data_IF_918550701413
#
_entry.id   IF_918550701413
#
_cell.length_a   1.000
_cell.length_b   1.000
_cell.length_c   1.000
_cell.angle_alpha   90.00
_cell.angle_beta   90.00
_cell.angle_gamma   90.00
#
_symmetry.space_group_name_H-M   'P 1'
#
loop_
_entity.id
_entity.type
_entity.pdbx_description
1 polymer ?
#
# COMPACT_ATOMS: atom_id res chain seq x y z
N UNK A 1 54.10 -38.46 -10.76
CA UNK A 1 54.76 -37.24 -10.70
C UNK A 1 54.05 -36.21 -10.15
N UNK A 2 53.96 -35.85 -8.88
CA UNK A 2 52.94 -35.41 -8.11
C UNK A 2 52.81 -33.83 -8.38
N UNK A 3 51.76 -33.47 -7.65
CA UNK A 3 51.77 -31.85 -8.07
C UNK A 3 50.63 -30.97 -7.65
N UNK A 4 50.32 -30.98 -5.85
CA UNK A 4 49.95 -30.00 -4.97
C UNK A 4 48.85 -29.44 -5.11
N UNK A 5 47.98 -29.47 -4.55
CA UNK A 5 47.22 -28.68 -3.90
C UNK A 5 47.54 -27.53 -3.24
N UNK A 6 47.30 -25.97 -4.02
CA UNK A 6 48.18 -25.26 -2.75
C UNK A 6 46.18 -24.83 -2.08
N UNK A 7 45.94 -24.95 -0.80
CA UNK A 7 45.90 -23.46 -0.20
C UNK A 7 46.06 -22.48 0.00
N UNK A 8 45.64 -21.55 -0.24
CA UNK A 8 45.96 -20.10 -0.23
C UNK A 8 45.83 -20.27 1.50
N UNK A 9 46.38 -19.80 2.49
CA UNK A 9 46.29 -19.54 4.19
C UNK A 9 45.67 -18.19 4.10
N UNK A 10 44.94 -18.90 5.54
CA UNK A 10 43.43 -17.47 6.24
C UNK A 10 44.92 -16.43 6.58
N UNK A 11 44.33 -14.91 6.01
CA UNK A 11 44.67 -14.26 6.97
C UNK A 11 44.19 -14.37 8.19
N UNK A 12 45.09 -14.57 8.92
CA UNK A 12 44.99 -13.95 10.43
C UNK A 12 44.74 -13.05 10.84
N UNK A 13 43.87 -11.96 11.61
CA UNK A 13 43.98 -10.98 12.23
C UNK A 13 44.27 -10.64 13.44
N UNK A 14 45.44 -10.23 13.86
CA UNK A 14 46.11 -10.37 15.32
C UNK A 14 45.55 -8.71 15.69
N UNK A 15 45.02 -9.17 16.90
CA UNK A 15 44.61 -7.44 17.38
C UNK A 15 45.81 -6.96 17.87
N UNK A 16 46.08 -5.43 17.23
CA UNK A 16 47.00 -4.36 18.08
C UNK A 16 46.38 -3.96 18.64
N UNK A 17 46.52 -3.65 19.87
CA UNK A 17 45.74 -2.75 20.72
C UNK A 17 47.87 -1.84 20.67
N UNK A 18 47.46 -0.61 20.92
CA UNK A 18 47.94 0.34 22.07
C UNK A 18 47.83 1.50 22.67
N UNK A 19 47.37 1.77 23.98
CA UNK A 19 47.35 2.86 24.52
C UNK A 19 46.90 4.10 24.46
N UNK A 20 45.90 4.71 26.31
CA UNK A 20 45.49 5.58 26.02
C UNK A 20 46.29 7.02 26.28
N UNK A 21 46.30 7.86 25.54
CA UNK A 21 46.84 9.52 26.61
C UNK A 21 46.30 10.69 26.10
N UNK A 22 45.82 10.94 27.15
CA UNK A 22 43.74 12.01 26.74
C UNK A 22 43.93 13.38 26.31
N UNK A 23 43.13 14.07 26.02
CA UNK A 23 42.34 14.70 26.01
C UNK A 23 41.02 15.19 25.44
N UNK A 24 40.32 16.35 26.45
CA UNK A 24 38.72 16.36 26.28
C UNK A 24 38.35 17.04 25.40
N UNK A 25 37.17 16.23 24.64
CA UNK A 25 36.77 17.48 23.55
C UNK A 25 35.14 16.64 23.28
N UNK A 26 34.15 17.20 23.42
CA UNK A 26 32.53 17.13 23.77
C UNK A 26 32.75 16.12 23.44
N UNK A 27 31.51 15.39 24.60
CA UNK A 27 30.66 14.28 24.52
C UNK A 27 29.67 14.70 23.12
N UNK A 28 29.50 14.45 21.96
CA UNK A 28 28.75 13.83 20.78
C UNK A 28 27.97 12.89 21.57
N UNK A 29 26.76 13.52 21.90
CA UNK A 29 25.52 12.43 22.03
C UNK A 29 24.92 12.28 20.76
N UNK A 30 25.69 11.35 20.15
CA UNK A 30 25.29 11.00 18.69
C UNK A 30 23.82 9.78 19.68
N UNK A 31 22.75 10.70 19.52
CA UNK A 31 21.53 10.03 19.57
C UNK A 31 21.13 9.35 18.48
N UNK A 32 21.05 7.57 18.56
CA UNK A 32 21.07 6.86 18.17
C UNK A 32 19.07 6.80 18.12
N UNK A 33 19.53 7.59 16.81
CA UNK A 33 17.46 7.91 16.23
C UNK A 33 17.27 5.86 16.31
N UNK A 34 16.26 5.91 17.20
CA UNK A 34 15.86 4.72 16.92
C UNK A 34 15.00 4.72 15.53
N UNK A 35 15.72 3.55 15.22
CA UNK A 35 14.46 3.29 13.51
C UNK A 35 12.97 3.26 14.44
N UNK A 36 12.80 4.54 13.04
CA UNK A 36 11.23 4.99 13.34
C UNK A 36 10.78 3.58 12.87
N UNK A 37 9.40 3.48 14.19
CA UNK A 37 9.16 2.51 14.16
C UNK A 37 7.89 2.40 13.02
N UNK A 38 7.71 1.63 12.08
CA UNK A 38 7.21 1.46 10.67
C UNK A 38 5.88 2.12 11.19
N UNK A 39 4.94 3.38 10.44
CA UNK A 39 4.04 4.09 10.81
C UNK A 39 2.71 2.55 10.32
N UNK A 40 2.71 1.72 11.15
CA UNK A 40 1.99 0.52 10.59
C UNK A 40 0.51 1.56 10.39
N UNK A 41 -0.07 0.91 9.35
CA UNK A 41 -0.91 1.34 8.46
C UNK A 41 -2.16 1.04 9.56
N UNK A 42 -2.60 2.85 9.86
CA UNK A 42 -3.94 2.58 10.75
C UNK A 42 -5.13 1.73 10.55
N UNK A 43 -5.17 1.24 9.17
CA UNK A 43 -6.13 1.00 8.41
C UNK A 43 -5.55 -0.18 7.86
N UNK A 44 -6.78 -0.93 7.61
CA UNK A 44 -7.09 -2.63 6.61
C UNK A 44 -7.99 -1.80 5.51
N UNK A 45 -7.56 -2.36 4.22
CA UNK A 45 -8.70 -2.52 3.31
C UNK A 45 -8.58 -4.21 2.36
N UNK A 46 -9.47 -4.05 1.66
CA UNK A 46 -9.41 -5.12 0.72
C UNK A 46 -8.77 -5.08 -0.58
N UNK A 47 -7.62 -5.58 -0.91
CA UNK A 47 -6.74 -5.71 -1.63
C UNK A 47 -7.39 -6.87 -3.12
N UNK A 48 -7.82 -6.44 -3.53
CA UNK A 48 -7.79 -7.34 -5.30
C UNK A 48 -7.07 -7.75 -6.23
N UNK A 49 -7.13 -9.29 -5.75
CA UNK A 49 -5.80 -10.10 -6.28
C UNK A 49 -6.74 -10.08 -7.78
N UNK A 50 -5.39 -10.53 -8.79
CA UNK A 50 -3.71 -10.44 -8.73
C UNK A 50 -3.31 -8.98 -9.20
N UNK A 51 -4.02 -8.21 -8.83
CA UNK A 51 -3.90 -6.56 -9.54
C UNK A 51 -3.38 -5.16 -8.78
N UNK A 52 -4.03 -5.64 -7.26
CA UNK A 52 -3.50 -5.01 -6.38
C UNK A 52 -4.18 -3.75 -6.35
N UNK A 53 -5.29 -3.88 -6.98
CA UNK A 53 -6.59 -2.99 -6.78
C UNK A 53 -7.24 -2.58 -4.72
N UNK A 54 -6.88 -1.45 -4.89
CA UNK A 54 -7.26 -1.07 -3.64
C UNK A 54 -9.35 -0.88 -3.55
N UNK A 55 -9.51 -2.13 -2.89
CA UNK A 55 -11.09 -1.53 -3.08
C UNK A 55 -11.52 -0.61 -1.72
N UNK A 56 -11.72 0.82 -1.95
CA UNK A 56 -12.17 1.67 -1.65
C UNK A 56 -13.93 1.63 -1.27
N UNK A 57 -14.58 1.07 -2.52
CA UNK A 57 -15.84 1.19 -1.90
C UNK A 57 -16.44 0.44 -0.88
N UNK A 58 -15.85 -0.95 -0.43
CA UNK A 58 -16.29 -1.37 0.60
C UNK A 58 -15.85 -1.21 1.83
N UNK A 59 -14.95 0.35 1.60
CA UNK A 59 -14.53 1.28 3.02
C UNK A 59 -13.30 0.70 3.51
N UNK A 60 -12.74 1.15 4.50
CA UNK A 60 -11.68 1.09 5.22
C UNK A 60 -12.04 0.27 6.85
N UNK A 61 -11.16 -0.99 7.35
CA UNK A 61 -11.98 -1.51 8.44
C UNK A 61 -10.40 -1.73 9.33
N UNK A 62 -10.95 -1.34 10.85
CA UNK A 62 -10.15 -0.85 11.88
C UNK A 62 -9.54 -2.09 12.66
N UNK A 63 -9.82 -3.52 11.79
CA UNK A 63 -9.04 -4.55 12.14
C UNK A 63 -9.08 -5.49 10.95
N UNK A 64 -7.86 -6.38 11.09
CA UNK A 64 -7.91 -7.53 9.86
C UNK A 64 -8.63 -8.66 10.02
N UNK A 65 -9.08 -8.65 11.41
CA UNK A 65 -10.42 -9.64 11.34
C UNK A 65 -11.70 -9.15 11.08
N UNK A 66 -12.23 -7.77 11.07
CA UNK A 66 -13.23 -7.23 10.81
C UNK A 66 -13.43 -7.38 9.54
N UNK A 67 -12.14 -6.98 8.39
CA UNK A 67 -12.78 -7.33 6.71
C UNK A 67 -12.39 -8.81 6.05
N UNK A 68 -11.68 -9.55 7.64
CA UNK A 68 -11.57 -10.88 6.86
C UNK A 68 -13.30 -11.19 7.64
N UNK A 69 -13.50 -11.02 8.15
CA UNK A 69 -15.31 -11.40 8.30
C UNK A 69 -15.91 -11.02 7.16
N UNK A 70 -15.66 -10.02 6.42
CA UNK A 70 -16.51 -9.27 5.19
C UNK A 70 -16.12 -10.52 4.17
N UNK A 71 -14.90 -10.54 3.94
CA UNK A 71 -14.53 -11.11 2.86
C UNK A 71 -14.76 -12.50 2.65
N UNK A 72 -15.57 -13.31 4.01
CA UNK A 72 -15.68 -14.40 3.92
C UNK A 72 -16.71 -14.39 4.28
N UNK A 73 -17.87 -13.46 4.73
CA UNK A 73 -19.50 -13.28 4.19
C UNK A 73 -19.95 -13.54 2.63
N UNK A 74 -18.90 -12.90 1.59
CA UNK A 74 -18.84 -12.55 0.63
C UNK A 74 -19.84 -14.08 0.18
N UNK A 75 -21.05 -14.14 -1.14
CA UNK A 75 -21.40 -15.07 -1.66
C UNK A 75 -20.92 -16.21 -2.22
N UNK A 76 -20.06 -15.33 -3.02
CA UNK A 76 -18.84 -16.59 -3.59
C UNK A 76 -17.64 -16.48 -2.92
N UNK A 77 -17.60 -16.48 -1.53
CA UNK A 77 -16.38 -16.85 -0.82
C UNK A 77 -16.07 -18.52 -0.95
N UNK A 78 -14.74 -18.67 -1.52
CA UNK A 78 -14.13 -20.02 -1.37
C UNK A 78 -12.61 -19.01 -0.73
N UNK A 79 -12.24 -19.98 0.24
CA UNK A 79 -10.54 -20.12 1.06
C UNK A 79 -9.56 -20.57 -0.34
N UNK A 80 -10.18 -20.82 -1.24
CA UNK A 80 -9.13 -21.30 -2.73
C UNK A 80 -8.63 -20.52 -3.33
N UNK A 81 -10.03 -19.64 -4.11
CA UNK A 81 -10.49 -18.59 -5.02
C UNK A 81 -10.39 -17.54 -5.09
N UNK A 82 -11.36 -16.59 -3.76
CA UNK A 82 -11.52 -15.74 -3.62
C UNK A 82 -10.29 -14.45 -3.93
N UNK A 83 -10.43 -13.87 -4.93
CA UNK A 83 -9.28 -12.14 -5.11
C UNK A 83 -9.18 -11.60 -3.95
N UNK A 84 -9.99 -11.71 -3.30
CA UNK A 84 -9.98 -10.38 -2.12
C UNK A 84 -9.06 -10.53 -1.06
N UNK A 85 -8.24 -9.90 -0.82
CA UNK A 85 -6.91 -10.29 0.17
C UNK A 85 -7.49 -8.78 1.49
N UNK A 86 -7.48 -9.16 2.47
CA UNK A 86 -7.79 -8.27 3.88
C UNK A 86 -6.08 -7.83 4.10
N UNK A 87 -5.47 -7.22 4.00
CA UNK A 87 -4.10 -6.79 4.48
C UNK A 87 -3.57 -5.15 4.70
N UNK A 88 -3.08 -4.88 5.17
CA UNK A 88 -2.94 -3.37 5.90
C UNK A 88 -1.88 -3.13 4.12
N UNK A 89 -2.71 -1.42 4.40
CA UNK A 89 -1.65 -0.67 2.74
C UNK A 89 -1.05 0.41 3.26
N UNK A 90 0.16 0.13 2.33
CA UNK A 90 0.91 1.33 2.83
C UNK A 90 1.13 2.29 1.96
N UNK A 91 2.14 3.40 1.93
CA UNK A 91 1.94 4.30 1.49
C UNK A 91 3.20 4.19 0.27
N UNK A 92 3.76 4.21 -0.90
CA UNK A 92 2.01 5.27 -1.51
C UNK A 92 1.70 4.20 -2.08
N UNK A 93 -0.08 4.73 -2.50
CA UNK A 93 -1.12 3.86 -3.56
C UNK A 93 -0.83 4.75 -4.55
N UNK A 94 -0.72 3.79 -5.64
CA UNK A 94 -0.99 4.85 -7.30
C UNK A 94 -2.45 4.56 -8.05
N UNK A 95 -2.93 6.02 -7.94
CA UNK A 95 -4.48 6.47 -8.56
C UNK A 95 -4.66 6.93 -9.88
N UNK A 96 -5.36 6.72 -10.86
CA UNK A 96 -6.10 7.15 -11.49
C UNK A 96 -7.45 7.19 -11.24
N UNK A 97 -7.65 8.62 -12.11
CA UNK A 97 -8.81 9.20 -11.94
C UNK A 97 -9.92 8.98 -13.26
N UNK A 98 -10.71 8.57 -13.50
CA UNK A 98 -11.16 8.23 -14.64
C UNK A 98 -12.92 9.84 -14.65
N UNK A 99 -12.78 10.32 -16.17
CA UNK A 99 -14.27 10.52 -16.51
C UNK A 99 -15.01 9.93 -17.06
N UNK A 100 -16.00 9.72 -16.51
CA UNK A 100 -17.07 8.67 -17.92
C UNK A 100 -18.08 10.28 -18.33
N UNK A 101 -18.33 9.53 -19.64
CA UNK A 101 -19.42 11.14 -20.16
C UNK A 101 -20.90 10.95 -19.68
N UNK A 102 -21.45 9.83 -19.17
CA UNK A 102 -22.69 9.72 -18.32
C UNK A 102 -22.38 9.03 -16.89
N UNK A 103 -21.10 8.88 -16.45
CA UNK A 103 -20.96 8.02 -15.11
C UNK A 103 -20.29 8.78 -14.06
N UNK A 104 -20.99 8.69 -12.85
CA UNK A 104 -19.85 9.61 -11.68
C UNK A 104 -18.20 9.44 -12.15
N UNK A 105 -17.48 9.89 -11.36
CA UNK A 105 -16.02 10.25 -11.90
C UNK A 105 -15.63 8.75 -10.77
N UNK A 106 -14.76 8.32 -11.33
CA UNK A 106 -14.25 7.19 -10.33
C UNK A 106 -12.63 7.30 -10.38
N UNK A 107 -12.33 6.50 -8.87
CA UNK A 107 -11.25 6.55 -8.30
C UNK A 107 -10.19 5.30 -8.29
N UNK A 108 -9.50 5.06 -9.17
CA UNK A 108 -9.02 3.68 -9.00
C UNK A 108 -7.54 3.33 -8.68
N UNK A 109 -7.47 2.98 -7.56
CA UNK A 109 -6.14 2.98 -6.72
C UNK A 109 -6.03 0.98 -6.51
N UNK A 110 -4.10 1.75 -6.50
CA UNK A 110 -3.61 0.53 -6.79
C UNK A 110 -2.42 0.35 -6.02
N UNK A 111 -2.07 -0.83 -4.89
CA UNK A 111 -0.94 -1.12 -4.43
C UNK A 111 0.44 -1.11 -4.95
N UNK A 112 1.14 -0.23 -4.82
CA UNK A 112 2.78 -0.32 -5.07
C UNK A 112 3.40 0.19 -6.24
N UNK A 113 4.57 0.27 -6.53
CA UNK A 113 5.01 0.77 -7.54
C UNK A 113 4.97 0.50 -8.90
N UNK A 114 4.28 -1.18 -9.02
CA UNK A 114 3.71 -1.53 -10.37
C UNK A 114 2.09 -1.31 -10.54
N UNK A 115 1.41 -0.43 -9.61
CA UNK A 115 0.42 -0.47 -9.89
C UNK A 115 -0.12 0.18 -10.98
N UNK A 116 0.90 1.40 -11.24
CA UNK A 116 0.45 2.25 -12.50
C UNK A 116 1.01 2.01 -13.80
N UNK A 117 1.94 1.20 -13.78
CA UNK A 117 2.34 0.18 -15.78
C UNK A 117 1.27 -0.88 -15.64
N UNK A 118 0.78 -1.31 -14.73
CA UNK A 118 -0.10 -2.56 -15.10
C UNK A 118 -2.07 -1.89 -15.52
N UNK A 119 -1.87 -0.67 -14.73
CA UNK A 119 -3.57 0.05 -14.97
C UNK A 119 -3.18 1.09 -16.26
N UNK A 120 -1.93 1.47 -16.46
CA UNK A 120 -2.16 2.11 -17.90
C UNK A 120 -2.14 1.25 -18.97
N UNK A 121 -1.65 -0.05 -18.96
CA UNK A 121 -1.89 -1.03 -19.61
C UNK A 121 -3.19 -1.71 -20.02
N UNK A 122 -3.74 -2.11 -18.97
CA UNK A 122 -5.27 -2.72 -19.22
C UNK A 122 -6.28 -1.76 -19.57
N UNK A 123 -5.82 -0.28 -19.07
CA UNK A 123 -6.90 0.61 -19.02
C UNK A 123 -6.87 1.45 -20.33
N UNK A 124 -5.62 1.95 -20.67
CA UNK A 124 -5.52 2.47 -22.21
C UNK A 124 -6.31 1.41 -23.23
N UNK A 125 -6.33 -0.43 -22.58
CA UNK A 125 -7.32 -1.31 -23.67
C UNK A 125 -8.49 -1.07 -23.88
N UNK A 126 -8.62 -0.59 -22.46
CA UNK A 126 -10.43 -0.60 -21.59
C UNK A 126 -11.12 0.62 -22.43
N UNK A 127 -10.31 1.78 -22.29
CA UNK A 127 -10.55 3.14 -22.63
C UNK A 127 -10.88 3.58 -24.07
N UNK A 128 -10.03 2.70 -25.11
CA UNK A 128 -10.07 2.64 -26.69
C UNK A 128 -11.02 2.16 -26.92
N UNK A 129 -11.66 1.27 -25.79
CA UNK A 129 -13.25 0.51 -26.33
C UNK A 129 -14.16 0.72 -25.47
N UNK A 130 -13.80 2.12 -24.36
CA UNK A 130 -15.27 2.09 -23.43
C UNK A 130 -15.40 3.51 -23.79
N UNK A 131 -16.47 3.86 -23.00
CA UNK A 131 -17.33 5.47 -22.78
C UNK A 131 -16.06 5.88 -22.03
N UNK A 132 -15.35 5.60 -20.84
CA UNK A 132 -14.72 6.59 -20.02
C UNK A 132 -13.04 6.89 -20.27
N UNK A 133 -12.73 8.22 -20.09
CA UNK A 133 -11.14 8.79 -20.15
C UNK A 133 -10.40 9.19 -18.86
N UNK A 134 -9.25 8.96 -19.46
CA UNK A 134 -8.72 9.74 -17.92
C UNK A 134 -8.42 10.75 -17.45
N UNK A 135 -9.01 11.40 -16.98
CA UNK A 135 -9.01 12.62 -16.04
C UNK A 135 -7.68 13.29 -15.80
N UNK A 136 -7.18 12.49 -14.96
CA UNK A 136 -5.87 12.55 -14.20
C UNK A 136 -5.48 11.21 -13.93
N UNK A 137 -3.53 10.90 -15.03
CA UNK A 137 -3.02 9.99 -15.19
C UNK A 137 -2.22 9.15 -13.70
N UNK A 138 -2.69 7.91 -13.84
CA UNK A 138 -1.90 7.26 -12.72
C UNK A 138 -0.84 8.15 -11.64
N UNK A 139 -1.41 8.70 -10.50
CA UNK A 139 0.08 9.39 -9.91
C UNK A 139 -0.06 8.61 -8.20
N UNK A 140 1.55 8.66 -7.57
CA UNK A 140 1.56 7.99 -6.46
C UNK A 140 1.11 9.05 -5.33
N UNK A 141 0.41 8.54 -4.57
CA UNK A 141 -0.70 9.62 -3.72
C UNK A 141 -0.44 8.52 -1.93
N UNK A 142 -0.22 9.44 -1.05
CA UNK A 142 -0.90 9.00 -0.03
C UNK A 142 -1.87 8.18 0.36
N UNK A 143 -2.13 7.24 1.06
CA UNK A 143 -3.71 6.15 1.01
C UNK A 143 -4.56 7.48 1.36
N UNK A 144 -4.79 8.09 2.89
CA UNK A 144 -4.97 8.89 3.12
C UNK A 144 -5.71 9.93 2.44
N UNK A 145 -4.85 10.53 1.63
CA UNK A 145 -5.11 11.08 0.82
C UNK A 145 -6.06 10.82 -0.51
N UNK A 146 -5.84 9.44 -1.29
CA UNK A 146 -6.54 8.99 -1.99
C UNK A 146 -7.50 8.58 -1.31
N UNK A 147 -7.98 8.00 -0.14
CA UNK A 147 -8.92 7.42 0.56
C UNK A 147 -10.36 8.83 0.37
N UNK A 148 -9.55 9.89 1.07
CA UNK A 148 -10.29 11.43 0.68
C UNK A 148 -10.68 12.12 -0.33
N UNK A 149 -9.87 11.83 -1.64
CA UNK A 149 -10.49 11.47 -2.93
C UNK A 149 -11.84 10.90 -3.44
N UNK A 150 -11.23 9.48 -3.02
CA UNK A 150 -12.50 8.63 -3.26
C UNK A 150 -14.12 9.35 -2.64
N UNK A 151 -14.05 9.62 -1.17
CA UNK A 151 -14.86 9.96 -0.47
C UNK A 151 -15.83 11.19 -1.16
N UNK A 152 -14.52 12.37 -1.81
CA UNK A 152 -15.66 13.33 -2.44
C UNK A 152 -15.95 12.61 -3.43
N UNK A 153 -15.79 11.87 -4.29
CA UNK A 153 -15.77 11.42 -6.07
C UNK A 153 -17.64 10.44 -5.41
N UNK A 154 -17.32 9.87 -4.58
CA UNK A 154 -18.57 9.12 -4.16
C UNK A 154 -19.30 9.74 -2.80
N UNK A 155 -20.53 10.75 -2.97
CA UNK A 155 -20.62 11.29 -2.08
C UNK A 155 -21.99 10.45 -1.59
N UNK A 156 -21.64 9.77 -0.05
CA UNK A 156 -22.28 8.92 0.02
C UNK A 156 -24.28 9.52 0.02
N UNK A 157 -24.76 8.29 -0.37
CA UNK A 157 -26.46 8.41 -0.25
C UNK A 157 -26.44 8.29 1.15
N UNK A 158 -25.73 8.46 2.18
CA UNK A 158 -25.96 8.65 3.44
C UNK A 158 -27.25 9.47 3.88
N UNK A 159 -27.92 9.95 2.85
CA UNK A 159 -28.57 10.47 4.12
C UNK A 159 -29.78 10.04 4.92
N UNK A 160 -29.15 10.72 6.14
CA UNK A 160 -30.23 9.99 7.56
C UNK A 160 -31.21 10.20 7.28
N UNK A 161 -32.08 9.19 7.14
CA UNK A 161 -33.66 9.31 6.71
C UNK A 161 -34.48 10.06 8.57
N UNK A 162 -34.54 10.80 8.31
CA UNK A 162 -34.85 12.01 9.29
C UNK A 162 -36.46 11.22 9.81
N UNK A 163 -36.61 9.99 10.58
CA UNK A 163 -37.44 10.10 11.21
C UNK A 163 -38.22 10.72 12.01
N UNK A 164 -39.49 11.70 11.07
CA UNK A 164 -40.17 12.31 11.76
C UNK A 164 -40.81 11.89 12.70
N UNK A 165 -41.07 12.21 14.32
CA UNK A 165 -42.03 11.55 15.03
C UNK A 165 -43.15 12.20 14.44
N UNK A 166 -44.23 11.57 14.22
CA UNK A 166 -45.19 12.56 14.36
C UNK A 166 -46.29 12.04 15.08
N UNK A 167 -47.00 13.40 15.84
CA UNK A 167 -47.81 13.38 16.84
C UNK A 167 -48.89 12.28 17.12
#
# INVERSE_FOLDING_TARGET
VVGFVTLTTAAACTPSAPTADGSAGEDAELERQAPAEPNLPEFFFINLLPWGEVDFSRGEFPTLSACNSLVRSLPDYSFYTTSERCEPIGDPVYCTAWQGTDELPRLDCFKGVGGCEVELKRHDLLAESGARTIAERCEPSALADAWARFQALTPNDQEPTATTPSP
#
